data_IF_148032806234
#
_entry.id   IF_148032806234
#
_cell.length_a   1.000
_cell.length_b   1.000
_cell.length_c   1.000
_cell.angle_alpha   90.00
_cell.angle_beta   90.00
_cell.angle_gamma   90.00
#
_symmetry.space_group_name_H-M   'P 1'
#
loop_
_entity.id
_entity.type
_entity.pdbx_description
1 polymer ?
#
# COMPACT_ATOMS: atom_id res chain seq x y z
N UNK A 1 -9.85 18.37 -20.95
CA UNK A 1 -9.72 17.07 -20.14
C UNK A 1 -9.02 16.89 -18.94
N UNK A 2 -9.56 17.39 -17.65
CA UNK A 2 -8.62 17.45 -16.54
C UNK A 2 -9.43 16.56 -15.29
N UNK A 3 -10.59 16.69 -15.63
CA UNK A 3 -11.77 15.93 -14.67
C UNK A 3 -11.69 14.55 -14.61
N UNK A 4 -11.41 13.60 -15.33
CA UNK A 4 -11.74 12.54 -15.27
C UNK A 4 -10.28 11.63 -14.80
N UNK A 5 -9.19 12.31 -14.11
CA UNK A 5 -8.17 11.62 -13.64
C UNK A 5 -8.11 11.52 -11.88
N UNK A 6 -8.86 12.79 -11.51
CA UNK A 6 -9.24 13.25 -10.17
C UNK A 6 -10.51 12.06 -9.44
N UNK A 7 -11.35 11.36 -10.46
CA UNK A 7 -12.26 10.55 -10.36
C UNK A 7 -11.69 9.17 -10.62
N UNK A 8 -10.90 9.24 -11.15
CA UNK A 8 -9.81 7.73 -11.50
C UNK A 8 -9.19 7.81 -9.94
N UNK A 9 -8.18 8.61 -9.65
CA UNK A 9 -7.69 8.37 -8.03
C UNK A 9 -8.17 8.12 -7.20
N UNK A 10 -9.73 9.29 -6.79
CA UNK A 10 -10.18 9.02 -5.64
C UNK A 10 -10.89 7.21 -6.01
N UNK A 11 -11.69 7.01 -6.92
CA UNK A 11 -12.18 5.79 -6.95
C UNK A 11 -11.46 4.44 -7.09
N UNK A 12 -10.08 4.34 -7.34
CA UNK A 12 -9.69 3.57 -7.23
C UNK A 12 -7.55 3.43 -7.17
N UNK A 13 -7.92 4.44 -6.82
CA UNK A 13 -6.03 4.77 -6.27
C UNK A 13 -6.03 4.87 -4.73
N UNK A 14 -7.33 5.91 -3.94
CA UNK A 14 -7.35 6.47 -2.92
C UNK A 14 -7.84 5.45 -2.00
N UNK A 15 -8.48 4.08 -2.37
CA UNK A 15 -8.49 3.25 -1.25
C UNK A 15 -7.92 1.98 -1.42
N UNK A 16 -7.21 1.62 -2.36
CA UNK A 16 -6.07 1.04 -2.44
C UNK A 16 -4.89 1.39 -1.34
N UNK A 17 -4.43 2.58 -1.39
CA UNK A 17 -3.35 3.28 -0.56
C UNK A 17 -4.39 3.37 1.06
N UNK A 18 -5.34 2.95 1.59
CA UNK A 18 -6.35 3.27 2.35
C UNK A 18 -6.02 1.69 2.55
N UNK A 19 -5.84 0.55 2.34
CA UNK A 19 -5.79 -0.43 2.21
C UNK A 19 -4.12 -0.51 2.78
N UNK A 20 -3.70 -0.68 1.92
CA UNK A 20 -2.05 -0.67 2.44
C UNK A 20 -1.43 -0.04 3.55
N UNK A 21 -2.12 1.08 3.53
CA UNK A 21 -1.27 2.31 4.95
C UNK A 21 -2.08 1.06 6.23
N UNK A 22 -3.22 0.93 6.70
CA UNK A 22 -3.50 0.11 7.46
C UNK A 22 -2.64 -1.43 7.39
N UNK A 23 -2.27 -1.94 6.36
CA UNK A 23 -1.47 -2.99 6.90
C UNK A 23 -0.23 -2.34 6.98
N UNK A 24 0.42 -1.00 7.03
CA UNK A 24 1.95 -0.83 7.41
C UNK A 24 1.50 -0.48 8.64
N UNK A 25 0.90 0.16 9.45
CA UNK A 25 0.30 0.14 10.40
C UNK A 25 0.15 -1.03 11.07
N UNK A 26 -0.34 -2.31 11.04
CA UNK A 26 -0.88 -3.31 11.46
C UNK A 26 0.79 -4.05 11.65
N UNK A 27 1.37 -3.78 10.36
CA UNK A 27 2.97 -4.35 10.35
C UNK A 27 4.08 -3.62 11.75
N UNK A 28 3.26 -2.60 12.21
CA UNK A 28 4.13 -1.49 12.98
C UNK A 28 4.70 -0.70 12.59
N UNK A 29 4.57 0.04 11.63
CA UNK A 29 5.28 1.16 10.76
C UNK A 29 6.81 0.94 10.70
N UNK A 30 7.37 -0.32 10.47
CA UNK A 30 8.28 -0.82 10.15
C UNK A 30 8.84 0.19 8.88
N UNK A 31 10.40 0.57 9.07
CA UNK A 31 10.80 0.93 7.54
C UNK A 31 10.74 -0.06 6.35
N UNK A 32 10.86 -1.22 6.91
CA UNK A 32 10.50 -2.62 5.54
C UNK A 32 9.28 -2.29 5.34
N UNK A 33 7.84 -2.01 6.16
CA UNK A 33 6.61 -1.78 5.67
C UNK A 33 6.76 -0.89 4.64
N UNK A 34 6.99 0.90 5.18
CA UNK A 34 7.08 1.98 4.42
C UNK A 34 7.57 1.61 3.19
N UNK A 35 8.75 0.78 2.64
CA UNK A 35 9.37 1.04 1.75
C UNK A 35 8.28 0.35 0.71
N UNK A 36 7.75 -1.17 0.95
CA UNK A 36 6.73 -1.74 0.32
C UNK A 36 5.63 -0.91 -0.03
N UNK A 37 4.90 -0.16 1.05
CA UNK A 37 4.33 1.44 0.79
C UNK A 37 4.51 2.22 -0.70
N UNK A 38 5.55 2.80 -0.75
CA UNK A 38 6.40 4.10 -1.01
C UNK A 38 6.08 2.93 -2.37
N UNK A 39 7.03 1.79 -2.55
CA UNK A 39 7.33 1.02 -4.18
C UNK A 39 6.14 0.78 -4.43
N UNK A 40 4.61 0.29 -4.15
CA UNK A 40 3.24 0.60 -4.84
C UNK A 40 2.99 2.19 -5.46
N UNK A 41 2.89 3.19 -4.56
CA UNK A 41 3.47 4.48 -4.46
C UNK A 41 3.75 5.24 -5.96
N UNK A 42 5.42 4.55 -6.01
CA UNK A 42 5.95 5.32 -7.22
C UNK A 42 5.64 4.24 -8.48
N UNK A 43 4.62 3.55 -8.52
CA UNK A 43 4.32 2.24 -9.40
C UNK A 43 5.67 0.89 -9.40
N UNK A 44 6.55 1.27 -8.96
CA UNK A 44 7.70 -0.43 -9.04
C UNK A 44 6.81 -1.48 -8.36
N UNK A 45 5.86 -1.41 -7.59
CA UNK A 45 5.34 -2.78 -7.61
C UNK A 45 3.74 -2.52 -7.79
N UNK A 46 2.73 -3.73 -7.93
CA UNK A 46 1.41 -3.91 -8.09
C UNK A 46 0.67 -4.10 -6.22
N UNK A 47 -0.24 -3.23 -6.64
CA UNK A 47 -1.37 -3.25 -5.49
C UNK A 47 -1.02 -4.89 -4.97
N UNK A 48 -1.26 -5.79 -5.91
CA UNK A 48 -1.58 -7.29 -5.36
C UNK A 48 0.17 -7.69 -4.70
N UNK A 49 0.68 -7.35 -5.18
CA UNK A 49 2.67 -7.65 -4.72
C UNK A 49 2.77 -6.97 -3.33
N UNK A 50 2.66 -5.71 -3.18
CA UNK A 50 2.75 -4.75 -2.03
C UNK A 50 1.69 -4.93 -0.99
N UNK A 51 -0.03 -6.10 -1.61
CA UNK A 51 -0.21 -6.48 -0.29
C UNK A 51 0.15 -7.49 0.24
N UNK A 52 0.11 -8.28 -0.07
CA UNK A 52 0.87 -9.73 0.19
C UNK A 52 2.03 -9.62 0.80
N UNK A 53 3.21 -8.82 0.44
CA UNK A 53 4.38 -8.35 1.05
C UNK A 53 4.02 -7.75 3.03
N UNK A 54 3.41 -7.08 2.60
CA UNK A 54 2.93 -5.95 4.04
C UNK A 54 1.96 -7.19 4.68
N UNK A 55 1.54 -8.14 4.18
CA UNK A 55 0.39 -9.37 4.96
C UNK A 55 1.67 -10.45 5.34
N UNK A 56 2.85 -10.44 5.22
CA UNK A 56 4.01 -11.52 5.57
C UNK A 56 4.51 -10.73 6.38
N UNK A 57 5.13 -9.41 6.51
CA UNK A 57 5.74 -8.93 6.91
C UNK A 57 4.99 -8.83 8.69
N UNK A 58 3.40 -7.99 8.42
CA UNK A 58 2.78 -8.68 9.94
C UNK A 58 2.98 -9.93 10.54
N UNK A 59 2.68 -10.92 9.92
CA UNK A 59 2.72 -12.39 9.99
C UNK A 59 3.99 -12.86 10.66
N UNK A 60 5.33 -12.34 9.87
CA UNK A 60 6.62 -12.80 10.70
C UNK A 60 7.16 -11.72 12.04
N UNK A 61 6.14 -10.36 12.49
CA UNK A 61 6.77 -9.56 13.62
C UNK A 61 5.88 -10.30 14.53
N UNK A 62 4.87 -11.32 14.51
CA UNK A 62 4.24 -11.65 15.69
C UNK A 62 4.70 -13.04 16.19
N UNK A 63 6.11 -13.39 16.05
CA UNK A 63 6.57 -14.58 16.23
C UNK A 63 7.43 -13.91 17.28
#
# INVERSE_FOLDING_TARGET
>A
MVRDRVGYFIRFVRPRLSVLIDLVARAGFTKEAWEIYNKYRYGEITYKKAKEKLKKLRDQGRK
#
